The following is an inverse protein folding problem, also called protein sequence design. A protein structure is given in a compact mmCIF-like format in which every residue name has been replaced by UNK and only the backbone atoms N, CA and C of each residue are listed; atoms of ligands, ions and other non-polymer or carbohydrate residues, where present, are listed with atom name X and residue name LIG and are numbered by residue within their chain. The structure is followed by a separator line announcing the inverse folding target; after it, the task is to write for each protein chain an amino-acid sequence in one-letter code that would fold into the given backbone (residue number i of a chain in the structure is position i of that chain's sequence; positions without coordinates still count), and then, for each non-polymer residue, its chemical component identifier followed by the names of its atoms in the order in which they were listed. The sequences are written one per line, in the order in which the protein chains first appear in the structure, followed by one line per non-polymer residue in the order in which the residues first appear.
data_IF_352060203023
#
_entry.id   IF_352060203023
#
_cell.length_a   1.000
_cell.length_b   1.000
_cell.length_c   1.000
_cell.angle_alpha   90.00
_cell.angle_beta   90.00
_cell.angle_gamma   90.00
#
_symmetry.space_group_name_H-M   'P 1'
#
loop_
_entity.id
_entity.type
_entity.pdbx_description
1 polymer ?
#
# COMPACT_ATOMS: atom_id res chain seq x y z
N UNK A 1 -11.41 -17.20 -1.31
CA UNK A 1 -10.96 -15.79 -1.08
C UNK A 1 -11.72 -15.52 -1.53
N UNK A 2 -12.93 -14.44 -1.63
CA UNK A 2 -13.62 -13.00 -1.87
C UNK A 2 -13.08 -12.24 -2.97
N UNK A 3 -12.26 -12.10 -3.41
CA UNK A 3 -11.42 -10.75 -4.01
C UNK A 3 -10.97 -9.84 -3.25
N UNK A 4 -10.37 -9.22 -4.35
CA UNK A 4 -10.10 -7.56 -3.24
C UNK A 4 -11.32 -7.05 -2.58
N UNK A 5 -10.40 -6.13 -1.46
CA UNK A 5 -11.80 -5.67 -0.61
C UNK A 5 -12.11 -4.18 -1.18
N UNK A 6 -13.29 -4.00 -1.55
CA UNK A 6 -13.42 -2.85 -2.04
C UNK A 6 -13.22 -1.47 -1.45
N UNK A 7 -11.97 -1.70 -0.67
CA UNK A 7 -11.73 0.10 -0.55
C UNK A 7 -11.01 1.15 -1.16
N UNK A 8 -10.95 2.28 -0.81
CA UNK A 8 -10.68 2.79 -1.65
C UNK A 8 -8.97 3.40 -1.73
N UNK A 9 -8.18 2.29 -0.70
CA UNK A 9 -6.96 2.59 -0.32
C UNK A 9 -6.23 1.49 0.66
N UNK A 10 -4.91 0.97 0.13
CA UNK A 10 -4.60 -0.01 1.00
C UNK A 10 -5.71 -1.57 0.83
N UNK A 11 -6.35 -1.80 -0.25
CA UNK A 11 -6.85 -2.85 -0.61
C UNK A 11 -6.02 -3.77 -1.02
N UNK A 12 -4.63 -3.77 -1.24
CA UNK A 12 -3.41 -4.61 -1.34
C UNK A 12 -3.12 -5.12 0.09
N UNK A 13 -3.11 -4.11 1.07
CA UNK A 13 -2.71 -4.49 2.25
C UNK A 13 -3.27 -5.45 3.10
N UNK A 14 -4.95 -5.14 2.96
CA UNK A 14 -5.88 -5.64 3.18
C UNK A 14 -5.56 -7.68 2.30
N UNK A 15 -5.33 -7.71 1.40
CA UNK A 15 -5.50 -8.49 0.81
C UNK A 15 -4.32 -9.64 1.08
N UNK A 16 -3.10 -8.72 1.52
CA UNK A 16 -1.46 -9.37 1.76
C UNK A 16 -2.19 -10.08 3.37
N UNK A 17 -3.15 -9.25 4.18
CA UNK A 17 -3.25 -9.72 5.23
C UNK A 17 -4.08 -11.01 5.35
N UNK A 18 -5.22 -10.86 4.26
CA UNK A 18 -5.80 -12.19 4.17
C UNK A 18 -5.08 -13.62 3.67
N UNK A 19 -4.40 -12.92 3.03
CA UNK A 19 -3.28 -14.57 2.53
C UNK A 19 -2.78 -15.06 3.89
N UNK A 20 -2.05 -14.00 4.15
CA UNK A 20 -1.04 -14.34 5.73
C UNK A 20 -2.13 -15.00 6.61
N UNK A 21 -3.74 -14.62 6.73
CA UNK A 21 -4.13 -15.23 7.64
C UNK A 21 -4.70 -16.42 7.19
N UNK A 22 -4.23 -16.66 5.77
CA UNK A 22 -4.97 -18.29 5.42
C UNK A 22 -4.21 -19.29 5.18
N UNK A 23 -2.46 -18.67 5.14
CA UNK A 23 -1.38 -19.72 5.07
C UNK A 23 0.52 -18.68 4.76
N UNK A 24 1.20 -19.43 5.46
CA UNK A 24 2.46 -18.78 5.44
C UNK A 24 2.77 -18.24 4.17
N UNK A 25 3.06 -16.85 4.27
CA UNK A 25 4.07 -16.54 3.21
C UNK A 25 5.46 -16.34 2.94
N UNK A 26 6.11 -16.43 2.14
CA UNK A 26 7.67 -16.98 2.06
C UNK A 26 7.66 -15.37 1.32
N UNK A 27 8.87 -14.63 1.61
CA UNK A 27 9.57 -13.53 1.25
C UNK A 27 10.46 -14.23 0.13
N UNK A 28 10.49 -13.41 -1.10
CA UNK A 28 11.38 -13.55 -2.05
C UNK A 28 12.84 -13.24 -2.51
N UNK A 29 13.27 -14.16 -2.05
CA UNK A 29 15.13 -13.35 -1.92
C UNK A 29 15.24 -12.61 -3.81
N UNK A 30 15.75 -11.33 -3.79
CA UNK A 30 16.16 -11.34 -5.12
C UNK A 30 15.66 -9.57 -5.42
N UNK A 31 16.01 -8.59 -6.60
CA UNK A 31 15.82 -7.52 -6.89
C UNK A 31 14.69 -7.92 -7.63
N UNK A 32 13.60 -7.12 -7.10
CA UNK A 32 12.31 -6.55 -7.96
C UNK A 32 12.76 -5.77 -9.49
N UNK A 33 12.82 -6.46 -10.69
CA UNK A 33 12.95 -4.93 -11.53
C UNK A 33 11.55 -4.56 -11.89
N UNK A 34 11.23 -3.36 -10.83
CA UNK A 34 9.96 -2.82 -11.38
C UNK A 34 10.56 -1.06 -12.75
N UNK A 35 9.47 -1.15 -13.76
CA UNK A 35 9.68 -0.09 -14.35
C UNK A 35 9.95 1.21 -13.43
N UNK A 36 10.80 1.76 -14.20
CA UNK A 36 11.52 3.12 -13.45
C UNK A 36 10.85 4.44 -13.70
N UNK A 37 9.61 3.96 -14.66
CA UNK A 37 8.92 5.56 -15.22
C UNK A 37 8.60 5.77 -13.86
N UNK A 38 7.95 5.12 -13.42
CA UNK A 38 7.22 6.24 -11.64
C UNK A 38 8.08 6.52 -10.94
N UNK A 39 9.73 6.19 -11.17
CA UNK A 39 10.45 6.47 -9.95
C UNK A 39 11.50 8.15 -10.14
N UNK A 40 11.30 8.13 -11.81
CA UNK A 40 11.41 9.87 -12.14
C UNK A 40 11.13 11.16 -11.80
N UNK A 41 11.35 11.45 -10.47
CA UNK A 41 11.46 13.00 -10.66
C UNK A 41 11.19 13.02 -8.93
N UNK A 42 10.55 12.09 -8.19
CA UNK A 42 10.24 12.43 -6.42
C UNK A 42 9.84 10.53 -5.85
N UNK A 43 10.91 10.23 -6.06
CA UNK A 43 11.14 8.64 -5.18
C UNK A 43 11.00 8.60 -3.94
N UNK A 44 11.68 9.13 -3.21
CA UNK A 44 11.58 9.60 -1.86
C UNK A 44 10.19 10.19 -1.51
N UNK A 45 8.94 10.82 -1.73
CA UNK A 45 8.01 11.74 -0.92
C UNK A 45 7.11 10.85 -1.55
N UNK A 46 7.00 9.80 -2.53
CA UNK A 46 6.10 9.04 -2.80
C UNK A 46 6.25 7.55 -2.00
N UNK A 47 7.50 7.58 -1.94
CA UNK A 47 7.81 6.08 -0.48
C UNK A 47 7.68 6.52 0.33
N UNK A 48 7.97 8.03 1.18
CA UNK A 48 7.52 8.39 2.45
C UNK A 48 5.72 8.53 3.04
N UNK A 49 5.06 8.75 1.49
CA UNK A 49 3.59 8.86 1.44
C UNK A 49 2.90 7.91 1.72
N UNK A 50 3.49 6.42 0.87
CA UNK A 50 3.23 4.98 0.84
C UNK A 50 3.43 4.77 2.50
N UNK A 51 4.72 4.88 2.86
CA UNK A 51 4.99 4.26 4.16
C UNK A 51 4.24 4.93 5.75
N UNK A 52 3.29 6.05 5.52
CA UNK A 52 3.00 6.79 5.97
C UNK A 52 1.44 6.31 6.26
N UNK A 53 1.31 6.00 5.23
CA UNK A 53 -0.43 5.34 4.70
C UNK A 53 -0.16 4.13 5.32
N UNK A 54 0.24 2.91 5.28
CA UNK A 54 0.64 1.92 5.87
C UNK A 54 0.85 2.10 7.39
N UNK A 55 1.69 2.37 7.77
CA UNK A 55 1.69 2.93 9.30
C UNK A 55 0.63 3.49 9.93
N UNK A 56 -0.25 4.08 9.57
CA UNK A 56 -1.82 4.79 10.01
C UNK A 56 -3.38 3.98 10.01
N UNK A 57 -2.91 2.83 8.94
CA UNK A 57 -3.36 2.23 8.59
C UNK A 57 -3.23 1.20 9.59
N UNK A 58 -2.37 0.73 9.55
CA UNK A 58 -2.06 -0.54 10.98
C UNK A 58 -1.87 -0.11 12.45
N UNK A 59 -1.76 1.37 12.20
CA UNK A 59 -2.30 2.35 13.72
C UNK A 59 -3.93 1.97 13.76
N UNK A 60 -4.76 1.38 12.99
CA UNK A 60 -5.97 0.87 13.06
C UNK A 60 -7.31 2.64 12.32
N UNK A 61 -6.19 3.49 11.45
CA UNK A 61 -6.88 4.02 10.67
C UNK A 61 -7.92 3.64 9.77
N UNK A 62 -9.01 4.52 9.35
CA UNK A 62 -10.05 4.04 8.51
C UNK A 62 -9.54 4.18 7.11
N UNK A 63 -9.97 3.32 6.32
CA UNK A 63 -9.56 3.10 4.67
C UNK A 63 -9.79 4.46 4.12
N UNK A 64 -11.01 4.72 4.28
CA UNK A 64 -11.45 5.92 4.15
C UNK A 64 -11.28 7.40 4.49
N UNK A 65 -10.61 7.54 5.28
CA UNK A 65 -9.85 8.70 6.17
C UNK A 65 -8.37 9.17 5.23
N UNK A 66 -7.32 7.49 4.94
CA UNK A 66 -6.45 7.81 4.58
C UNK A 66 -6.69 7.86 3.02
N UNK A 67 -7.84 7.34 2.08
CA UNK A 67 -8.19 7.66 0.66
C UNK A 67 -8.20 9.34 0.71
N UNK A 68 -8.64 9.99 1.48
CA UNK A 68 -9.26 11.38 1.80
C UNK A 68 -7.83 11.80 2.21
N UNK A 69 -6.62 11.69 2.57
CA UNK A 69 -5.34 12.06 2.92
C UNK A 69 -4.72 11.71 2.07
N UNK A 70 -4.65 10.58 0.90
CA UNK A 70 -3.62 10.51 0.13
C UNK A 70 -4.18 10.91 -1.15
N UNK A 71 -5.75 11.58 -1.42
CA UNK A 71 -6.14 12.39 -2.30
C UNK A 71 -5.68 13.61 -2.15
N UNK A 72 -5.60 14.31 -1.19
CA UNK A 72 -5.14 15.60 -0.97
C UNK A 72 -3.57 15.83 -1.03
N UNK A 73 -3.03 14.80 -0.64
CA UNK A 73 -1.81 14.63 -0.82
C UNK A 73 -0.63 14.15 -2.20
N UNK A 74 -1.56 13.21 -2.75
CA UNK A 74 -0.74 12.71 -3.54
C UNK A 74 -1.55 12.59 -5.06
N UNK A 75 -1.93 13.91 -5.67
CA UNK A 75 -2.43 14.56 -6.62
C UNK A 75 -1.17 16.04 -6.79
N UNK A 76 -0.40 15.70 -7.35
CA UNK A 76 0.88 16.48 -7.14
C UNK A 76 2.38 16.67 -7.65
#
# INVERSE_FOLDING_TARGET
MGGFPQIPVMEDVVFVRRLEEAGETAYLPGPMVSSARRWEGRPARTLLLWASLQAAFALGASPHELARFYRAHGKG
#
